data_IF_891469598308
#
_entry.id   IF_891469598308
#
_cell.length_a   1.000
_cell.length_b   1.000
_cell.length_c   1.000
_cell.angle_alpha   90.00
_cell.angle_beta   90.00
_cell.angle_gamma   90.00
#
_symmetry.space_group_name_H-M   'P 1'
#
loop_
_entity.id
_entity.type
_entity.pdbx_description
1 polymer ?
#
# COMPACT_ATOMS: atom_id res chain seq x y z
N UNK A 1 1.22 17.46 -1.32
CA UNK A 1 0.40 16.22 -1.10
C UNK A 1 -1.11 16.47 -0.97
N UNK A 2 -1.92 16.31 -1.59
CA UNK A 2 -3.52 16.69 -1.35
C UNK A 2 -4.03 15.33 -0.45
N UNK A 3 -4.18 15.82 0.85
CA UNK A 3 -4.11 14.88 1.69
C UNK A 3 -5.79 13.98 1.29
N UNK A 4 -6.75 15.57 0.93
CA UNK A 4 -8.07 14.95 1.04
C UNK A 4 -8.35 13.81 -0.28
N UNK A 5 -7.11 13.69 -1.46
CA UNK A 5 -7.34 12.83 -2.36
C UNK A 5 -6.95 11.03 -1.54
N UNK A 6 -6.38 10.95 -0.98
CA UNK A 6 -5.61 10.04 0.25
C UNK A 6 -6.65 9.60 1.11
N UNK A 7 -7.63 10.67 1.39
CA UNK A 7 -8.59 10.54 2.99
C UNK A 7 -10.20 9.58 1.68
N UNK A 8 -10.23 10.24 0.46
CA UNK A 8 -11.28 10.18 -0.16
C UNK A 8 -11.22 8.72 -0.48
N UNK A 9 -10.35 7.92 -0.63
CA UNK A 9 -9.69 6.59 -1.51
C UNK A 9 -8.97 5.67 -0.39
N UNK A 10 -9.29 6.22 0.67
CA UNK A 10 -8.25 5.59 1.95
C UNK A 10 -8.55 3.92 1.90
N UNK A 11 -9.35 3.22 1.12
CA UNK A 11 -9.17 1.82 0.99
C UNK A 11 -8.55 1.88 0.02
N UNK A 12 -7.94 2.11 -1.18
CA UNK A 12 -6.93 1.98 -2.25
C UNK A 12 -5.96 2.16 -2.02
N UNK A 13 -5.97 3.53 -0.73
CA UNK A 13 -3.96 4.01 -0.43
C UNK A 13 -3.78 2.56 0.64
N UNK A 14 -4.80 1.95 1.08
CA UNK A 14 -4.55 0.53 1.92
C UNK A 14 -3.87 -0.51 1.22
N UNK A 15 -4.38 -0.82 0.00
CA UNK A 15 -4.16 -1.77 -0.85
C UNK A 15 -3.18 -1.72 -1.61
N UNK A 16 -2.62 -0.06 -1.55
CA UNK A 16 -1.22 0.30 -2.42
C UNK A 16 -0.01 0.02 -1.68
N UNK A 17 -0.55 0.52 0.14
CA UNK A 17 0.36 -0.23 1.17
C UNK A 17 0.81 -1.05 1.72
N UNK A 18 -0.05 -1.76 1.45
CA UNK A 18 0.10 -3.67 1.67
C UNK A 18 0.58 -4.18 0.28
N UNK A 19 0.64 -3.69 -0.87
CA UNK A 19 1.22 -4.55 -1.92
C UNK A 19 3.04 -3.97 -1.78
N UNK A 20 3.14 -2.54 -1.19
CA UNK A 20 4.67 -2.01 -1.16
C UNK A 20 5.20 -3.25 0.26
N UNK A 21 4.48 -2.83 1.15
CA UNK A 21 5.11 -3.60 2.57
C UNK A 21 5.46 -4.94 2.20
N UNK A 22 4.60 -6.14 1.90
CA UNK A 22 4.80 -7.09 1.13
C UNK A 22 6.37 -7.38 0.51
N UNK A 23 5.99 -6.51 -0.32
CA UNK A 23 7.52 -6.44 -1.42
C UNK A 23 8.37 -5.94 -1.03
N UNK A 24 8.31 -5.10 0.05
CA UNK A 24 9.84 -5.11 0.92
C UNK A 24 10.10 -5.70 1.94
N UNK A 25 9.04 -6.68 2.42
CA UNK A 25 9.14 -7.38 3.18
C UNK A 25 9.94 -9.19 2.64
N UNK A 26 9.51 -9.29 1.16
CA UNK A 26 10.09 -10.55 0.91
C UNK A 26 11.26 -9.82 0.05
N UNK A 27 11.36 -8.62 -0.70
CA UNK A 27 12.78 -8.14 -0.90
C UNK A 27 14.54 -8.34 -0.36
N UNK A 28 15.42 -9.06 -0.48
CA UNK A 28 16.20 -9.45 0.25
C UNK A 28 17.38 -8.55 0.80
N UNK A 29 17.42 -7.22 -0.08
CA UNK A 29 18.29 -6.51 0.40
C UNK A 29 17.54 -5.24 1.71
N UNK A 30 16.14 -5.58 1.51
CA UNK A 30 15.21 -4.09 2.31
C UNK A 30 14.50 -5.32 3.61
N UNK A 31 14.93 -6.57 3.66
CA UNK A 31 14.10 -7.79 4.75
C UNK A 31 15.41 -7.50 5.21
N UNK A 32 16.59 -7.39 4.96
CA UNK A 32 17.57 -7.81 6.29
C UNK A 32 17.59 -6.95 7.23
N UNK A 33 18.54 -7.76 8.48
CA UNK A 33 18.86 -7.50 9.43
C UNK A 33 19.29 -5.95 9.87
N UNK A 34 19.85 -5.65 8.76
CA UNK A 34 20.31 -3.92 8.71
C UNK A 34 19.71 -3.26 9.18
N UNK A 35 17.96 -3.12 8.00
CA UNK A 35 17.24 -2.39 8.45
C UNK A 35 16.15 -2.60 9.16
N UNK A 36 16.04 -1.66 10.08
CA UNK A 36 15.05 -1.59 11.40
C UNK A 36 13.78 -1.36 11.00
N UNK A 37 13.28 -2.71 11.43
CA UNK A 37 11.71 -2.58 11.24
C UNK A 37 10.63 -1.41 11.13
N UNK A 38 10.70 -0.47 11.95
CA UNK A 38 10.00 1.26 11.62
C UNK A 38 10.61 1.87 10.40
N UNK A 39 11.96 1.91 10.30
CA UNK A 39 12.57 2.33 9.31
C UNK A 39 12.26 1.81 7.95
N UNK A 40 12.11 0.61 7.59
CA UNK A 40 10.87 -0.24 6.67
C UNK A 40 9.92 0.06 6.43
N UNK A 41 8.78 -0.01 7.43
CA UNK A 41 7.13 1.13 7.32
C UNK A 41 7.47 2.03 7.07
N UNK A 42 8.38 3.24 7.35
CA UNK A 42 8.46 4.59 7.18
C UNK A 42 8.73 4.37 5.81
N UNK A 43 9.51 4.08 5.01
CA UNK A 43 10.07 4.05 3.56
C UNK A 43 8.78 3.07 3.03
N UNK A 44 8.04 1.79 3.55
CA UNK A 44 6.65 1.66 2.96
C UNK A 44 5.96 2.94 2.48
N UNK A 45 5.29 3.75 3.46
CA UNK A 45 4.42 4.55 4.09
C UNK A 45 5.01 5.74 2.82
N UNK A 46 6.28 6.36 2.35
CA UNK A 46 6.38 7.60 2.01
C UNK A 46 6.31 6.26 0.34
N UNK A 47 6.79 5.73 -0.07
CA UNK A 47 6.76 4.80 -1.56
C UNK A 47 5.04 4.74 -1.71
N UNK A 48 4.50 4.47 -1.03
CA UNK A 48 2.49 4.95 -1.20
C UNK A 48 2.52 5.93 -1.26
N UNK A 49 2.89 7.04 -0.71
CA UNK A 49 2.09 8.23 -0.20
C UNK A 49 3.04 9.02 -1.75
N UNK A 50 3.77 8.26 -2.36
CA UNK A 50 4.44 8.63 -3.48
C UNK A 50 3.68 8.25 -5.10
N UNK A 51 3.66 6.79 -4.81
CA UNK A 51 2.95 6.46 -6.25
C UNK A 51 1.46 6.64 -6.32
N UNK A 52 0.81 6.73 -5.52
CA UNK A 52 -0.68 6.91 -4.80
C UNK A 52 -1.66 7.70 -6.19
N UNK A 53 -1.34 9.09 -6.56
CA UNK A 53 -1.39 9.49 -7.24
C UNK A 53 -2.20 9.33 -8.44
N UNK A 54 -0.74 8.91 -8.99
CA UNK A 54 -1.23 7.66 -10.74
C UNK A 54 -1.98 6.65 -9.93
N UNK A 55 -1.82 5.94 -9.40
CA UNK A 55 -3.29 4.60 -8.74
C UNK A 55 -4.20 4.76 -8.82
N UNK A 56 -4.79 6.39 -8.15
CA UNK A 56 -6.12 6.60 -7.99
C UNK A 56 -6.71 7.78 -9.60
N UNK A 57 -5.96 8.25 -10.51
CA UNK A 57 -6.55 8.75 -11.48
C UNK A 57 -6.75 7.31 -12.56
N UNK A 58 -5.96 6.02 -12.45
CA UNK A 58 -6.58 5.04 -13.53
C UNK A 58 -7.80 4.74 -13.17
N UNK A 59 -8.41 5.12 -11.97
CA UNK A 59 -10.24 4.79 -11.78
C UNK A 59 -10.31 3.34 -11.35
N UNK A 60 -9.94 2.84 -10.34
CA UNK A 60 -9.86 1.24 -9.72
C UNK A 60 -11.13 1.00 -9.11
N UNK A 61 -11.67 0.08 -9.41
CA UNK A 61 -13.13 -0.58 -9.05
C UNK A 61 -13.23 -1.00 -7.76
N UNK A 62 -13.97 -0.35 -6.62
CA UNK A 62 -13.47 -0.85 -5.29
C UNK A 62 -15.12 -2.00 -5.04
N UNK A 63 -14.70 -2.77 -4.55
CA UNK A 63 -16.16 -3.51 -3.87
C UNK A 63 -16.42 -3.31 -3.24
N UNK A 64 -18.16 -3.33 -3.34
CA UNK A 64 -18.94 -2.12 -1.88
C UNK A 64 -19.14 -2.98 -0.67
N UNK A 65 -18.83 -4.13 -0.78
CA UNK A 65 -18.76 -5.26 0.26
C UNK A 65 -17.38 -5.38 0.87
N UNK A 66 -17.08 -5.31 2.15
CA UNK A 66 -16.25 -5.40 3.30
C UNK A 66 -15.12 -6.33 2.50
N UNK A 67 -16.15 -7.78 2.65
CA UNK A 67 -15.62 -8.93 2.51
C UNK A 67 -14.86 -8.95 1.02
N UNK A 68 -15.38 -8.46 0.06
CA UNK A 68 -14.70 -8.52 -1.25
C UNK A 68 -13.19 -7.06 -0.62
N UNK A 69 -13.73 -6.18 0.10
CA UNK A 69 -11.78 -5.52 0.18
C UNK A 69 -11.13 -6.42 1.33
N UNK A 70 -11.42 -7.25 1.96
CA UNK A 70 -10.24 -8.28 2.70
C UNK A 70 -9.75 -9.15 1.73
N UNK A 71 -10.29 -9.92 0.37
CA UNK A 71 -10.13 -10.50 -0.85
C UNK A 71 -8.86 -9.77 -1.11
N UNK A 72 -9.15 -8.52 -1.94
CA UNK A 72 -8.14 -7.92 -2.27
C UNK A 72 -6.84 -7.50 -1.58
N UNK A 73 -6.75 -7.10 -0.77
CA UNK A 73 -5.95 -6.93 0.68
C UNK A 73 -4.97 -8.06 0.58
N UNK A 74 -5.86 -9.24 1.23
CA UNK A 74 -4.77 -10.74 0.83
C UNK A 74 -4.16 -10.69 -0.04
N UNK A 75 -4.92 -10.61 -1.26
CA UNK A 75 -4.58 -11.14 -3.04
C UNK A 75 -2.89 -9.61 -3.27
N UNK A 76 -3.22 -8.36 -2.46
CA UNK A 76 -1.97 -7.63 -2.57
C UNK A 76 -0.47 -8.35 -1.50
N UNK A 77 -0.88 -9.26 -0.97
CA UNK A 77 0.00 -9.72 0.24
C UNK A 77 0.80 -11.01 -0.30
N UNK A 78 -0.18 -11.73 -0.73
CA UNK A 78 -0.31 -13.15 -0.97
C UNK A 78 0.97 -13.33 -2.94
#
# INVERSE_FOLDING_TARGET
MNIDLIAENIQLFLLVFARIFALLSVAPLLSSAAIPGPARVGLCLLTAVIVFPWIADDGYPMPPQALGFIFLLVGEVL
#
